data_IF_075043195015
#
_entry.id   IF_075043195015
#
_cell.length_a   1.000
_cell.length_b   1.000
_cell.length_c   1.000
_cell.angle_alpha   90.00
_cell.angle_beta   90.00
_cell.angle_gamma   90.00
#
_symmetry.space_group_name_H-M   'P 1'
#
loop_
_entity.id
_entity.type
_entity.pdbx_description
1 polymer ?
#
# COMPACT_ATOMS: atom_id res chain seq x y z
N UNK A 1 -18.10 9.11 3.90
CA UNK A 1 -17.20 7.44 4.48
C UNK A 1 -18.29 6.72 5.31
N UNK A 2 -18.63 5.72 5.38
CA UNK A 2 -19.44 4.98 6.11
C UNK A 2 -17.83 3.91 6.54
N UNK A 3 -18.11 4.24 7.90
CA UNK A 3 -17.30 3.22 9.01
C UNK A 3 -18.12 2.03 9.96
N UNK A 4 -17.88 0.93 9.57
CA UNK A 4 -18.15 -0.24 10.51
C UNK A 4 -17.75 -0.66 10.93
N UNK A 5 -17.78 -0.84 12.24
CA UNK A 5 -16.83 -1.82 13.82
C UNK A 5 -17.70 -3.20 13.77
N UNK A 6 -16.96 -3.71 12.93
CA UNK A 6 -17.56 -5.01 13.28
C UNK A 6 -16.63 -6.02 14.05
N UNK A 7 -16.42 -6.44 15.73
CA UNK A 7 -15.99 -7.25 16.85
C UNK A 7 -14.44 -7.13 15.81
N UNK A 8 -13.28 -6.02 16.46
CA UNK A 8 -12.20 -6.52 16.21
C UNK A 8 -11.37 -6.11 14.63
N UNK A 9 -12.27 -5.47 14.01
CA UNK A 9 -12.26 -4.98 12.93
C UNK A 9 -12.92 -3.66 12.26
N UNK A 10 -12.13 -2.46 11.69
CA UNK A 10 -12.58 -0.95 11.52
C UNK A 10 -12.94 -1.22 9.67
N UNK A 11 -14.06 -1.37 9.58
CA UNK A 11 -14.23 -1.02 7.97
C UNK A 11 -14.29 0.33 7.26
N UNK A 12 -13.72 0.33 6.10
CA UNK A 12 -13.88 1.44 5.17
C UNK A 12 -14.63 1.30 4.22
N UNK A 13 -15.65 1.52 3.55
CA UNK A 13 -16.48 1.21 2.66
C UNK A 13 -16.03 2.14 1.43
N UNK A 14 -15.78 3.37 1.50
CA UNK A 14 -15.60 4.08 0.00
C UNK A 14 -14.25 4.93 0.57
N UNK A 15 -13.60 5.32 -0.45
CA UNK A 15 -12.55 6.15 -0.20
C UNK A 15 -11.21 5.93 0.80
N UNK A 16 -10.55 4.91 1.17
CA UNK A 16 -10.00 5.09 2.10
C UNK A 16 -8.46 5.39 1.73
N UNK A 17 -7.98 6.35 2.64
CA UNK A 17 -6.58 7.52 2.59
C UNK A 17 -6.00 7.07 3.05
N UNK A 18 -4.96 6.76 2.99
CA UNK A 18 -3.58 6.81 4.48
C UNK A 18 -2.39 7.71 4.41
N UNK A 19 -2.00 8.92 4.74
CA UNK A 19 -0.63 9.33 4.69
C UNK A 19 0.16 8.74 5.69
N UNK A 20 1.33 8.41 5.14
CA UNK A 20 2.24 7.57 6.07
C UNK A 20 3.71 8.94 6.44
N UNK A 21 3.93 8.78 7.47
CA UNK A 21 4.91 9.75 7.95
C UNK A 21 6.00 9.57 7.99
N UNK A 22 7.36 10.06 7.97
CA UNK A 22 8.62 10.24 8.23
C UNK A 22 9.12 11.42 8.91
N UNK A 23 9.84 11.70 9.80
CA UNK A 23 10.25 12.52 10.47
C UNK A 23 9.76 14.06 10.50
N UNK A 24 8.54 13.70 10.65
CA UNK A 24 7.27 14.93 10.40
C UNK A 24 6.55 15.13 9.12
N UNK A 25 7.17 14.85 8.16
CA UNK A 25 6.70 14.90 6.68
C UNK A 25 6.05 13.89 6.46
N UNK A 26 5.35 13.87 5.61
CA UNK A 26 4.21 12.90 4.38
C UNK A 26 5.34 12.49 3.87
N UNK A 27 5.57 11.06 3.99
CA UNK A 27 6.34 10.45 3.22
C UNK A 27 5.77 9.61 2.02
N UNK A 28 4.33 9.42 1.61
CA UNK A 28 3.96 8.66 0.86
C UNK A 28 2.18 9.00 1.52
N UNK A 29 1.59 8.84 0.32
CA UNK A 29 0.15 8.38 0.55
C UNK A 29 -0.40 7.10 -0.03
N UNK A 30 -1.11 6.83 0.24
CA UNK A 30 -1.93 5.52 0.41
C UNK A 30 -3.36 5.70 -0.41
N UNK A 31 -4.02 5.43 -1.06
CA UNK A 31 -5.26 5.67 -1.39
C UNK A 31 -5.55 4.01 -2.02
N UNK A 32 -7.40 3.64 -2.11
CA UNK A 32 -8.09 2.30 -2.31
C UNK A 32 -10.17 3.03 -2.03
N UNK A 33 -10.52 1.95 -3.12
CA UNK A 33 -12.01 1.89 -2.97
C UNK A 33 -12.31 1.72 -1.42
N UNK A 34 -11.50 1.04 -0.60
CA UNK A 34 -12.07 -0.22 0.48
C UNK A 34 -10.97 -0.33 1.10
N UNK A 35 -11.23 0.17 2.42
CA UNK A 35 -10.09 -0.28 3.82
C UNK A 35 -10.60 -1.39 4.86
N UNK A 36 -9.51 -1.36 5.80
CA UNK A 36 -9.70 -2.54 6.77
C UNK A 36 -8.43 -2.86 7.75
N UNK A 37 -9.12 -2.23 8.74
CA UNK A 37 -8.13 -2.29 9.93
C UNK A 37 -8.36 -3.08 11.14
N UNK A 38 -7.47 -3.68 11.42
CA UNK A 38 -7.69 -5.14 12.28
C UNK A 38 -7.22 -3.84 13.51
N UNK A 39 -8.24 -3.69 14.98
CA UNK A 39 -8.16 -2.86 15.77
C UNK A 39 -7.44 -3.41 16.68
N UNK A 40 -6.77 -5.01 16.98
CA UNK A 40 -5.77 -5.34 17.72
C UNK A 40 -4.06 -5.37 16.78
N UNK A 41 -4.11 -5.63 15.52
CA UNK A 41 -2.58 -5.51 15.63
C UNK A 41 -2.36 -4.28 14.32
N UNK A 42 -3.48 -3.44 14.52
CA UNK A 42 -3.46 -2.30 13.68
C UNK A 42 -2.94 -2.09 12.37
N UNK A 43 -2.71 -3.57 11.60
CA UNK A 43 -2.44 -3.68 10.18
C UNK A 43 -3.88 -3.03 9.68
N UNK A 44 -3.01 -2.61 8.35
CA UNK A 44 -4.28 -1.86 7.66
C UNK A 44 -4.35 -2.89 6.27
N UNK A 45 -5.04 -3.66 5.51
CA UNK A 45 -5.66 -3.90 4.27
C UNK A 45 -6.43 -2.92 3.49
N UNK A 46 -5.81 -2.38 2.52
CA UNK A 46 -6.57 -1.57 1.27
C UNK A 46 -6.80 -2.92 -0.08
N UNK A 47 -7.88 -2.36 -0.78
CA UNK A 47 -8.62 -2.92 -1.68
C UNK A 47 -9.13 -2.41 -2.72
N UNK A 48 -9.55 -2.87 -3.97
CA UNK A 48 -9.96 -1.93 -5.21
C UNK A 48 -9.07 -0.46 -5.61
N UNK A 49 -8.45 -0.86 -6.59
CA UNK A 49 -7.94 0.48 -7.03
C UNK A 49 -7.16 0.83 -6.19
N UNK A 50 -5.96 0.00 -5.66
CA UNK A 50 -5.31 0.82 -4.70
C UNK A 50 -3.99 1.34 -5.45
N UNK A 51 -3.31 2.89 -5.10
CA UNK A 51 -2.42 3.53 -5.48
C UNK A 51 -1.92 3.84 -3.94
N UNK A 52 -0.15 3.97 -4.57
CA UNK A 52 0.83 4.85 -3.43
C UNK A 52 1.66 6.21 -4.36
N UNK A 53 1.58 6.86 -3.83
CA UNK A 53 2.50 7.72 -4.16
C UNK A 53 3.38 8.38 -3.07
N UNK A 54 4.81 8.13 -3.53
CA UNK A 54 5.52 8.67 -2.89
C UNK A 54 6.07 10.48 -2.71
N UNK A 55 6.61 10.82 -2.05
CA UNK A 55 7.10 12.68 -2.21
C UNK A 55 8.22 12.40 -3.01
N UNK A 56 9.07 11.80 -3.61
CA UNK A 56 10.11 11.52 -4.41
C UNK A 56 8.94 11.50 -5.86
N UNK A 57 7.90 11.33 -6.11
CA UNK A 57 7.04 10.67 -7.41
C UNK A 57 7.31 9.64 -7.99
N UNK A 58 7.85 8.55 -7.00
CA UNK A 58 7.62 6.81 -7.31
C UNK A 58 5.85 6.57 -6.84
N UNK A 59 5.46 6.15 -7.46
CA UNK A 59 3.95 4.90 -8.02
C UNK A 59 3.71 3.83 -7.45
N UNK A 60 3.56 3.14 -6.88
CA UNK A 60 2.73 2.20 -6.83
C UNK A 60 1.29 1.76 -6.88
N UNK A 61 0.79 0.93 -8.02
CA UNK A 61 -0.51 0.53 -8.36
C UNK A 61 -0.56 -1.24 -8.13
N UNK A 62 -1.77 -1.66 -7.46
CA UNK A 62 -2.05 -2.71 -7.35
C UNK A 62 -3.34 -2.61 -6.79
N UNK A 63 -4.26 -4.58 -6.82
CA UNK A 63 -5.28 -4.90 -6.40
C UNK A 63 -5.63 -4.76 -4.78
N UNK A 64 -4.87 -4.68 -3.97
CA UNK A 64 -4.69 -5.43 -3.09
C UNK A 64 -3.76 -4.85 -2.13
N UNK A 65 -3.28 -4.33 -1.30
CA UNK A 65 -1.75 -4.17 -0.34
C UNK A 65 -2.10 -4.09 1.20
N UNK A 66 -1.27 -4.47 1.96
CA UNK A 66 -1.61 -5.31 3.16
C UNK A 66 -0.16 -4.14 3.83
N UNK A 67 -0.38 -3.01 4.68
CA UNK A 67 0.35 -2.74 5.74
C UNK A 67 0.34 -3.42 7.00
N UNK A 68 1.56 -3.84 7.54
CA UNK A 68 2.00 -4.54 8.97
C UNK A 68 2.33 -3.26 9.44
N UNK A 69 1.65 -3.35 10.37
CA UNK A 69 1.87 -2.13 11.78
C UNK A 69 2.87 -2.73 12.42
N UNK A 70 3.30 -3.78 12.89
CA UNK A 70 4.69 -4.59 13.57
C UNK A 70 5.69 -4.26 13.03
N UNK A 71 6.23 -4.38 11.64
CA UNK A 71 7.12 -4.66 10.80
C UNK A 71 6.93 -2.94 10.07
N UNK A 72 6.15 -2.33 9.89
CA UNK A 72 6.22 -0.91 8.94
C UNK A 72 6.20 -0.77 7.71
N UNK A 73 6.13 -2.19 7.05
CA UNK A 73 6.20 -3.05 5.96
C UNK A 73 5.13 -2.69 5.14
N UNK A 74 4.79 -2.59 3.93
CA UNK A 74 3.71 -2.80 2.76
C UNK A 74 4.26 -3.87 1.80
N UNK A 75 3.03 -4.70 1.77
CA UNK A 75 3.18 -6.30 0.78
C UNK A 75 1.49 -6.14 -0.10
N UNK A 76 1.89 -6.80 -1.10
CA UNK A 76 1.22 -7.17 -1.50
C UNK A 76 1.47 -8.96 -2.34
N UNK A 77 0.20 -9.79 -2.96
CA UNK A 77 0.56 -11.19 -3.37
C UNK A 77 -0.12 -10.96 -4.85
N UNK A 78 -0.62 -9.80 -5.43
CA UNK A 78 -1.07 -9.99 -6.63
C UNK A 78 -0.24 -8.91 -7.66
N UNK A 79 -0.67 -8.81 -8.68
CA UNK A 79 0.20 -7.94 -9.44
C UNK A 79 0.47 -6.74 -9.02
N UNK A 80 1.63 -6.05 -9.38
CA UNK A 80 2.39 -4.55 -8.54
C UNK A 80 2.54 -4.06 -9.78
N UNK A 81 2.62 -3.15 -10.14
CA UNK A 81 3.50 -1.98 -11.37
C UNK A 81 4.37 -0.76 -10.20
N UNK A 82 5.11 -0.81 -10.35
CA UNK A 82 5.84 0.32 -9.06
C UNK A 82 6.64 1.13 -10.93
N UNK A 83 6.03 2.49 -10.94
CA UNK A 83 6.53 3.50 -11.24
C UNK A 83 7.63 4.41 -10.98
N UNK A 84 8.52 4.73 -11.06
CA UNK A 84 10.07 5.70 -10.45
C UNK A 84 9.70 6.33 -11.93
N UNK A 85 10.59 7.60 -11.26
CA UNK A 85 11.07 8.46 -12.10
C UNK A 85 12.11 7.89 -13.37
N UNK A 86 12.82 7.07 -13.02
CA UNK A 86 13.69 6.18 -13.75
C UNK A 86 13.45 5.12 -14.75
N UNK A 87 12.30 4.51 -14.14
CA UNK A 87 11.96 3.07 -14.97
C UNK A 87 10.76 2.76 -14.35
N UNK A 88 9.77 1.69 -14.94
CA UNK A 88 8.58 1.30 -14.34
C UNK A 88 8.93 -0.05 -14.30
N UNK A 89 8.37 -1.10 -13.28
CA UNK A 89 8.90 -2.43 -12.80
C UNK A 89 7.48 -2.74 -12.52
N UNK A 90 7.16 -3.79 -12.95
CA UNK A 90 5.66 -4.98 -12.98
C UNK A 90 6.72 -6.02 -12.27
N UNK A 91 5.46 -6.99 -11.76
CA UNK A 91 5.49 -8.31 -11.40
C UNK A 91 4.41 -8.67 -10.57
N UNK A 92 4.47 -10.10 -10.11
CA UNK A 92 3.94 -10.70 -8.75
C UNK A 92 3.91 -10.61 -8.05
N UNK A 93 3.45 -10.36 -6.72
CA UNK A 93 4.05 -10.15 -5.43
C UNK A 93 5.10 -9.00 -4.70
N UNK A 94 4.82 -8.26 -3.62
CA UNK A 94 5.90 -7.65 -3.54
C UNK A 94 6.28 -7.33 -1.66
N UNK A 95 7.25 -6.68 -1.47
CA UNK A 95 7.14 -6.31 -0.37
C UNK A 95 7.84 -4.97 -0.43
N UNK A 96 7.73 -3.93 0.39
CA UNK A 96 8.80 -3.19 0.66
C UNK A 96 8.69 -2.08 2.13
N UNK A 97 8.98 -0.99 2.37
CA UNK A 97 8.72 -0.32 3.04
C UNK A 97 8.29 0.98 2.64
N UNK A 98 7.28 1.99 4.11
CA UNK A 98 6.32 2.68 3.37
C UNK A 98 6.62 3.47 2.11
N UNK A 99 8.46 3.85 2.13
CA UNK A 99 8.50 4.87 1.30
C UNK A 99 9.29 4.42 0.00
N UNK A 100 8.91 3.31 -0.60
CA UNK A 100 8.81 2.38 -1.80
C UNK A 100 10.21 2.44 -2.57
N UNK A 101 11.16 2.47 -1.30
CA UNK A 101 12.44 2.35 -1.30
C UNK A 101 13.19 1.03 -1.41
N UNK A 102 13.14 0.31 -0.68
CA UNK A 102 13.58 -0.96 -0.45
C UNK A 102 12.51 -1.96 -0.69
N UNK A 103 12.04 -1.73 -1.98
CA UNK A 103 11.16 -3.39 -2.55
C UNK A 103 11.72 -4.35 -2.90
N UNK A 104 11.45 -5.67 -2.76
CA UNK A 104 11.37 -6.70 -3.21
C UNK A 104 10.00 -7.10 -4.32
N UNK A 105 10.28 -7.70 -5.22
CA UNK A 105 8.97 -8.48 -6.34
C UNK A 105 9.16 -10.25 -6.74
N UNK A 106 8.83 -10.75 -6.14
CA UNK A 106 8.72 -11.90 -5.86
C UNK A 106 8.49 -12.24 -7.45
N UNK A 107 8.36 -12.17 -8.43
CA UNK A 107 8.15 -12.86 -9.41
C UNK A 107 8.12 -11.45 -10.49
N UNK A 108 8.97 -11.47 -11.02
CA UNK A 108 9.54 -10.13 -11.85
C UNK A 108 8.80 -10.60 -13.52
N UNK A 109 8.10 -9.66 -14.05
CA UNK A 109 7.77 -9.55 -15.16
C UNK A 109 7.95 -8.76 -15.82
N UNK A 110 9.33 -8.30 -16.10
CA UNK A 110 9.55 -6.94 -16.52
C UNK A 110 9.85 -7.02 -18.63
N UNK A 111 9.09 -5.87 -18.69
CA UNK A 111 10.07 -5.42 -20.28
C UNK A 111 10.45 -4.20 -19.95
N UNK A 112 11.74 -3.79 -20.41
CA UNK A 112 12.23 -3.14 -20.86
C UNK A 112 11.85 -1.51 -20.93
#
# INVERSE_FOLDING_TARGET
>A
ILVYSKKGFTLIDSGAVVDFYKDGEIASTLSGEKGKINDKTKDIEIYDSVHVISKDGSELKTQKLLWTNLTQRVSSDLFVSIKTPNETIEGIGFESDQNLKNYKIFKVSGTF
#
